data_IF_018426208784
#
_entry.id   IF_018426208784
#
_cell.length_a   1.000
_cell.length_b   1.000
_cell.length_c   1.000
_cell.angle_alpha   90.00
_cell.angle_beta   90.00
_cell.angle_gamma   90.00
#
_symmetry.space_group_name_H-M   'P 1'
#
loop_
_entity.id
_entity.type
_entity.pdbx_description
1 polymer ?
#
# COMPACT_ATOMS: atom_id res chain seq x y z
N UNK A 1 13.12 18.70 3.13
CA UNK A 1 11.79 18.22 3.98
C UNK A 1 12.49 18.57 5.42
N UNK A 2 11.07 18.99 6.21
CA UNK A 2 11.48 18.51 7.70
C UNK A 2 10.15 17.73 8.11
N UNK A 3 10.51 16.94 9.31
CA UNK A 3 9.57 15.95 10.51
C UNK A 3 8.34 15.95 9.67
N UNK A 4 7.67 17.54 10.68
CA UNK A 4 6.42 17.40 10.04
C UNK A 4 6.01 17.64 8.64
N UNK A 5 6.86 18.12 7.48
CA UNK A 5 6.37 18.06 6.50
C UNK A 5 6.12 16.79 5.89
N UNK A 6 7.53 16.10 6.25
CA UNK A 6 7.30 14.83 6.02
C UNK A 6 5.90 13.38 6.57
N UNK A 7 6.06 13.65 8.04
CA UNK A 7 4.62 13.25 8.26
C UNK A 7 3.37 13.44 7.80
N UNK A 8 3.07 14.80 7.19
CA UNK A 8 2.02 15.11 6.72
C UNK A 8 1.84 14.53 5.25
N UNK A 9 3.05 14.41 4.87
CA UNK A 9 2.94 13.61 3.34
C UNK A 9 2.53 12.42 3.63
N UNK A 10 3.13 12.16 4.23
CA UNK A 10 3.00 10.68 4.26
C UNK A 10 1.63 9.71 4.73
N UNK A 11 0.54 10.96 6.09
CA UNK A 11 -0.73 10.73 5.75
C UNK A 11 -1.37 11.18 4.74
N UNK A 12 -1.13 12.47 4.05
CA UNK A 12 -1.91 12.47 2.86
C UNK A 12 -1.41 11.53 1.52
N UNK A 13 -0.36 10.59 1.50
CA UNK A 13 -0.65 9.52 0.43
C UNK A 13 -1.27 8.13 1.00
N UNK A 14 -1.48 7.71 2.52
CA UNK A 14 -1.79 6.88 2.84
C UNK A 14 -3.54 7.27 2.60
N UNK A 15 -3.87 8.58 3.24
CA UNK A 15 -5.63 8.84 3.02
C UNK A 15 -5.91 8.87 1.41
N UNK A 16 -4.67 9.12 0.19
CA UNK A 16 -5.20 9.15 -0.79
C UNK A 16 -5.16 7.68 -1.08
N UNK A 17 -5.05 6.79 -0.69
CA UNK A 17 -5.02 4.73 -1.15
C UNK A 17 -3.79 4.97 -1.81
N UNK A 18 -2.83 5.96 -2.06
CA UNK A 18 -1.48 5.58 -2.40
C UNK A 18 -0.55 5.08 -1.60
N UNK A 19 -1.01 3.80 -0.86
CA UNK A 19 0.07 3.09 0.46
C UNK A 19 1.58 3.15 -0.40
N UNK A 20 1.98 2.38 -2.12
CA UNK A 20 3.21 1.76 -2.24
C UNK A 20 4.26 2.87 -2.39
N UNK A 21 3.72 4.48 -2.72
CA UNK A 21 3.90 5.79 -2.63
C UNK A 21 4.45 6.57 -1.18
N UNK A 22 3.47 6.40 -0.89
CA UNK A 22 4.27 6.83 1.15
C UNK A 22 5.12 5.83 1.80
N UNK A 23 4.85 4.58 1.25
CA UNK A 23 6.49 3.32 1.47
C UNK A 23 7.57 3.84 0.69
N UNK A 24 7.72 4.21 -0.33
CA UNK A 24 9.00 4.57 -1.40
C UNK A 24 8.99 6.08 -0.42
N UNK A 25 8.40 6.85 -0.07
CA UNK A 25 8.38 8.26 0.04
C UNK A 25 9.27 8.12 1.68
N UNK A 26 9.12 6.82 2.21
CA UNK A 26 9.66 6.72 3.55
C UNK A 26 11.22 6.12 3.58
N UNK A 27 11.12 5.11 2.70
CA UNK A 27 12.64 4.62 2.18
C UNK A 27 13.87 5.44 1.71
N UNK A 28 12.99 6.89 1.37
CA UNK A 28 13.98 7.52 0.89
C UNK A 28 14.85 8.38 1.70
N UNK A 29 13.01 8.98 2.13
CA UNK A 29 13.37 10.40 2.70
C UNK A 29 13.50 10.45 4.36
N UNK A 30 13.55 9.53 4.82
CA UNK A 30 13.44 9.34 6.53
C UNK A 30 14.75 9.05 6.83
N UNK A 31 15.48 8.76 6.07
CA UNK A 31 17.18 8.23 6.51
C UNK A 31 17.56 10.01 6.23
N UNK A 32 17.23 10.60 5.59
CA UNK A 32 17.61 12.18 4.90
C UNK A 32 17.03 13.07 6.05
N UNK A 33 16.24 12.88 7.08
CA UNK A 33 15.57 14.08 7.89
C UNK A 33 16.56 14.65 8.78
N UNK A 34 16.53 15.65 8.73
CA UNK A 34 17.15 16.62 9.92
C UNK A 34 16.23 17.67 10.49
N UNK A 35 16.29 18.17 11.89
CA UNK A 35 16.19 17.16 12.76
C UNK A 35 15.59 15.72 12.18
N UNK A 36 16.12 14.65 13.03
CA UNK A 36 15.60 13.34 13.05
C UNK A 36 14.13 13.08 13.29
N UNK A 37 12.92 12.44 13.21
CA UNK A 37 11.97 12.19 13.90
C UNK A 37 12.05 12.08 15.15
N UNK A 38 11.14 12.37 15.79
CA UNK A 38 10.92 12.07 17.32
C UNK A 38 10.11 10.62 17.54
N UNK A 39 10.37 10.06 18.91
CA UNK A 39 9.91 8.70 19.12
C UNK A 39 8.51 8.90 18.43
N UNK A 40 7.98 9.98 18.91
CA UNK A 40 6.13 10.19 18.46
C UNK A 40 5.83 10.17 16.97
N UNK A 41 6.52 10.86 16.53
CA UNK A 41 6.53 11.27 14.67
C UNK A 41 6.70 9.94 14.34
N UNK A 42 7.71 8.92 14.28
CA UNK A 42 8.20 7.31 14.17
C UNK A 42 7.18 6.40 14.14
N UNK A 43 6.67 6.54 15.72
CA UNK A 43 5.46 5.91 15.68
C UNK A 43 3.89 5.65 14.94
N UNK A 44 3.83 7.40 14.81
CA UNK A 44 2.63 7.83 13.93
C UNK A 44 2.79 7.07 12.60
N UNK A 45 4.32 7.66 11.81
CA UNK A 45 4.51 7.32 10.25
C UNK A 45 4.42 5.65 10.40
N UNK A 46 4.90 4.80 11.44
CA UNK A 46 5.15 3.53 11.39
C UNK A 46 3.66 2.91 11.64
N UNK A 47 2.65 3.49 12.10
CA UNK A 47 1.17 3.18 11.81
C UNK A 47 0.44 3.18 10.70
N UNK A 48 0.92 4.36 9.90
CA UNK A 48 0.51 4.77 8.67
C UNK A 48 0.77 3.92 8.00
N UNK A 49 2.01 3.63 7.54
CA UNK A 49 2.74 2.57 6.78
C UNK A 49 2.48 1.47 6.79
N UNK A 50 1.85 0.45 8.04
CA UNK A 50 1.10 -0.47 8.33
C UNK A 50 -0.10 -0.58 8.05
N UNK A 51 -1.20 0.64 8.00
CA UNK A 51 -2.38 0.26 7.52
C UNK A 51 -1.91 0.46 6.05
N UNK A 52 -1.20 1.03 5.21
CA UNK A 52 -0.85 1.36 4.05
C UNK A 52 -0.53 -0.39 3.11
N UNK A 53 0.45 -1.18 4.01
CA UNK A 53 0.95 -1.69 3.15
C UNK A 53 -0.15 -3.13 3.40
N UNK A 54 -1.21 -3.32 4.63
CA UNK A 54 -2.51 -3.96 4.52
C UNK A 54 -3.41 -4.18 3.35
N UNK A 55 -3.73 -2.52 2.97
CA UNK A 55 -4.49 -1.92 2.10
C UNK A 55 -3.70 -2.57 0.79
N UNK A 56 -2.30 -2.57 0.53
CA UNK A 56 -2.07 -3.49 -0.62
C UNK A 56 -1.81 -4.60 -0.79
N UNK A 57 -1.80 -5.12 0.19
CA UNK A 57 -1.62 -6.44 0.07
C UNK A 57 -3.05 -7.31 -0.51
N UNK A 58 -4.50 -6.56 0.47
CA UNK A 58 -5.88 -6.72 0.12
C UNK A 58 -6.10 -6.90 -1.65
N UNK A 59 -5.11 -6.06 -1.78
CA UNK A 59 -5.21 -5.30 -3.95
C UNK A 59 -4.42 -6.65 -4.31
N UNK A 60 -3.84 -7.30 -4.21
CA UNK A 60 -3.07 -8.65 -4.77
C UNK A 60 -3.87 -10.22 -4.83
N UNK A 61 -4.78 -10.11 -3.97
CA UNK A 61 -5.77 -10.97 -3.55
C UNK A 61 -7.20 -11.04 -4.69
N UNK A 62 -6.76 -10.16 -5.39
CA UNK A 62 -7.52 -10.48 -7.07
C UNK A 62 -7.25 -11.28 -8.09
N UNK A 63 -6.45 -12.36 -7.53
CA UNK A 63 -6.31 -13.43 -8.78
C UNK A 63 -7.29 -13.94 -9.26
N UNK A 64 -8.34 -13.16 -10.34
CA UNK A 64 -8.97 -13.93 -11.16
C UNK A 64 -8.81 -15.01 -11.60
N UNK A 65 -9.39 -16.59 -10.45
CA UNK A 65 -9.64 -17.80 -10.89
C UNK A 65 -10.60 -17.76 -11.73
N UNK A 66 -10.23 -17.77 -12.97
CA UNK A 66 -11.34 -17.25 -13.90
C UNK A 66 -11.40 -19.25 -14.33
N UNK A 67 -11.89 -19.79 -13.46
CA UNK A 67 -12.46 -21.07 -13.48
C UNK A 67 -13.69 -20.73 -15.06
N UNK A 68 -12.97 -20.82 -16.25
CA UNK A 68 -14.24 -21.02 -17.08
C UNK A 68 -15.48 -21.95 -16.84
N UNK A 69 -16.73 -21.55 -16.85
CA UNK A 69 -17.70 -22.33 -16.74
C UNK A 69 -17.67 -23.41 -17.63
N UNK A 70 -17.41 -24.66 -17.13
CA UNK A 70 -17.57 -25.76 -18.10
C UNK A 70 -18.48 -26.09 -18.97
N UNK A 71 -18.42 -25.49 -20.24
CA UNK A 71 -19.41 -25.52 -21.61
C UNK A 71 -19.64 -27.19 -21.40
N UNK A 72 -20.88 -27.01 -21.48
CA UNK A 72 -21.75 -28.49 -21.63
C UNK A 72 -21.33 -28.59 -23.22
N UNK A 73 -20.73 -29.91 -23.54
CA UNK A 73 -19.79 -30.51 -25.23
C UNK A 73 -20.90 -31.46 -24.99
N UNK A 74 -21.90 -30.83 -25.43
CA UNK A 74 -22.91 -31.34 -26.52
C UNK A 74 -22.93 -32.05 -27.41
N UNK A 75 -22.24 -33.53 -27.16
CA UNK A 75 -21.87 -34.33 -28.56
C UNK A 75 -23.32 -34.62 -29.39
N UNK A 76 -23.58 -34.14 -30.00
CA UNK A 76 -24.54 -34.38 -30.99
C UNK A 76 -24.12 -35.30 -32.18
N UNK A 77 -23.75 -36.35 -32.17
CA UNK A 77 -23.46 -37.75 -33.66
C UNK A 77 -24.98 -38.59 -33.90
N UNK A 78 -25.17 -38.35 -35.02
CA UNK A 78 -26.25 -38.73 -35.69
C UNK A 78 -26.83 -40.00 -35.54
#
# INVERSE_FOLDING_TARGET
>A
MTADEYVNRVGELVAAGRGPEALDLAVRVEPTLSPPLSAQESDEVGGLLECAAMATEMSDSDSTVGMTPVGATLTHRS
#
